data_IF_292311342136
#
_entry.id   IF_292311342136
#
_cell.length_a   1.000
_cell.length_b   1.000
_cell.length_c   1.000
_cell.angle_alpha   90.00
_cell.angle_beta   90.00
_cell.angle_gamma   90.00
#
_symmetry.space_group_name_H-M   'P 1'
#
loop_
_entity.id
_entity.type
_entity.pdbx_description
1 polymer ?
2 non-polymer ?
3 non-polymer ?
4 non-polymer ?
5 non-polymer ?
6 water ?
#
# COMPACT_ATOMS: atom_id res chain seq x y z
N UNK A 14 -21.76 -24.63 3.65
CA UNK A 14 -20.85 -25.25 4.62
C UNK A 14 -19.97 -24.24 5.38
N UNK A 15 -20.06 -24.46 6.67
CA UNK A 15 -19.53 -23.53 7.64
C UNK A 15 -18.03 -23.60 7.64
N UNK A 16 -17.52 -24.82 7.58
CA UNK A 16 -16.12 -25.02 7.76
C UNK A 16 -15.39 -24.41 6.59
N UNK A 17 -15.93 -24.62 5.43
CA UNK A 17 -15.43 -24.12 4.20
C UNK A 17 -15.60 -22.59 4.15
N UNK A 18 -16.73 -22.09 4.63
CA UNK A 18 -17.00 -20.68 4.73
C UNK A 18 -15.96 -19.96 5.55
N UNK A 19 -15.59 -20.53 6.69
CA UNK A 19 -14.55 -19.94 7.54
C UNK A 19 -13.30 -19.67 6.72
N UNK A 20 -12.83 -20.67 6.00
CA UNK A 20 -11.54 -20.52 5.34
C UNK A 20 -11.69 -19.49 4.17
N UNK A 21 -12.83 -19.48 3.52
CA UNK A 21 -13.11 -18.51 2.50
C UNK A 21 -13.06 -17.01 3.09
N UNK A 22 -13.83 -16.79 4.13
CA UNK A 22 -13.85 -15.49 4.76
C UNK A 22 -12.49 -15.04 5.22
N UNK A 23 -11.74 -15.92 5.86
CA UNK A 23 -10.46 -15.55 6.36
C UNK A 23 -9.51 -15.20 5.20
N UNK A 24 -9.57 -15.97 4.11
CA UNK A 24 -8.78 -15.65 2.94
C UNK A 24 -9.17 -14.29 2.34
N UNK A 25 -10.49 -13.95 2.32
CA UNK A 25 -10.93 -12.66 1.87
C UNK A 25 -10.32 -11.52 2.71
N UNK A 26 -10.33 -11.73 4.01
CA UNK A 26 -9.81 -10.72 4.93
C UNK A 26 -8.31 -10.55 4.66
N UNK A 27 -7.59 -11.64 4.44
CA UNK A 27 -6.20 -11.60 4.15
C UNK A 27 -5.90 -10.80 2.85
N UNK A 28 -6.68 -11.06 1.76
CA UNK A 28 -6.56 -10.40 0.50
C UNK A 28 -6.66 -8.91 0.75
N UNK A 29 -7.64 -8.46 1.53
CA UNK A 29 -7.83 -7.03 1.75
C UNK A 29 -6.71 -6.40 2.55
N UNK A 30 -6.27 -7.08 3.57
CA UNK A 30 -5.16 -6.58 4.40
C UNK A 30 -3.87 -6.47 3.69
N UNK A 31 -3.59 -7.43 2.82
CA UNK A 31 -2.36 -7.35 2.00
C UNK A 31 -2.39 -6.13 1.08
N UNK A 32 -3.53 -5.83 0.51
CA UNK A 32 -3.70 -4.62 -0.33
C UNK A 32 -3.43 -3.40 0.53
N UNK A 33 -4.03 -3.36 1.71
CA UNK A 33 -3.85 -2.22 2.64
C UNK A 33 -2.38 -2.05 2.99
N UNK A 34 -1.68 -3.15 3.30
CA UNK A 34 -0.29 -3.13 3.69
C UNK A 34 0.57 -2.50 2.57
N UNK A 35 0.41 -2.94 1.32
CA UNK A 35 1.18 -2.41 0.19
C UNK A 35 0.83 -0.94 -0.03
N UNK A 36 -0.44 -0.58 0.02
CA UNK A 36 -0.82 0.85 -0.22
C UNK A 36 -0.23 1.76 0.88
N UNK A 37 -0.24 1.26 2.13
CA UNK A 37 0.36 2.08 3.20
C UNK A 37 1.85 2.20 3.01
N UNK A 38 2.54 1.12 2.63
CA UNK A 38 3.94 1.23 2.28
C UNK A 38 4.21 2.27 1.24
N UNK A 39 3.40 2.29 0.18
CA UNK A 39 3.56 3.29 -0.90
C UNK A 39 3.38 4.72 -0.39
N UNK A 40 2.38 4.87 0.47
CA UNK A 40 2.13 6.21 1.06
C UNK A 40 3.31 6.67 1.95
N UNK A 41 3.86 5.75 2.72
CA UNK A 41 5.04 6.04 3.53
C UNK A 41 6.21 6.46 2.63
N UNK A 42 6.41 5.75 1.50
CA UNK A 42 7.43 6.16 0.54
C UNK A 42 7.19 7.57 0.04
N UNK A 43 5.95 7.85 -0.34
CA UNK A 43 5.63 9.20 -0.86
C UNK A 43 5.86 10.27 0.21
N UNK A 44 5.59 9.99 1.46
CA UNK A 44 5.74 10.98 2.51
C UNK A 44 7.16 11.13 2.99
N UNK A 45 7.93 10.05 3.02
CA UNK A 45 9.20 10.01 3.75
C UNK A 45 10.44 9.83 2.92
N UNK A 46 10.32 9.50 1.63
CA UNK A 46 11.51 9.18 0.85
C UNK A 46 12.42 10.36 0.51
N UNK A 47 11.83 11.50 0.31
CA UNK A 47 12.56 12.66 -0.25
C UNK A 47 13.22 12.35 -1.57
N UNK A 48 12.70 11.44 -2.33
CA UNK A 48 13.28 11.06 -3.63
C UNK A 48 12.70 11.98 -4.72
N UNK A 49 13.59 12.50 -5.53
CA UNK A 49 13.22 13.52 -6.52
C UNK A 49 12.12 13.04 -7.42
N UNK A 50 12.25 11.81 -7.98
CA UNK A 50 11.25 11.27 -8.88
C UNK A 50 9.91 11.14 -8.16
N UNK A 51 9.90 10.66 -6.91
CA UNK A 51 8.66 10.60 -6.17
C UNK A 51 8.09 12.02 -5.91
N UNK A 52 8.94 12.95 -5.57
CA UNK A 52 8.49 14.32 -5.36
C UNK A 52 7.92 14.95 -6.59
N UNK A 53 8.46 14.65 -7.73
CA UNK A 53 7.89 15.13 -8.94
C UNK A 53 6.49 14.54 -9.21
N UNK A 54 6.27 13.25 -8.88
CA UNK A 54 4.88 12.68 -9.00
C UNK A 54 3.96 13.43 -8.06
N UNK A 55 4.44 13.75 -6.85
CA UNK A 55 3.63 14.48 -5.90
C UNK A 55 3.29 15.85 -6.50
N UNK A 56 4.19 16.48 -7.24
CA UNK A 56 3.84 17.72 -7.89
C UNK A 56 2.72 17.54 -8.94
N UNK A 57 2.78 16.48 -9.68
CA UNK A 57 1.68 16.15 -10.64
C UNK A 57 0.31 16.04 -9.93
N UNK A 58 0.32 15.36 -8.78
CA UNK A 58 -0.92 15.18 -8.04
C UNK A 58 -1.45 16.53 -7.56
N UNK A 59 -0.56 17.44 -7.11
CA UNK A 59 -0.95 18.75 -6.73
C UNK A 59 -1.67 19.50 -7.84
N UNK A 60 -1.16 19.40 -9.05
CA UNK A 60 -1.74 19.98 -10.26
C UNK A 60 -3.10 19.38 -10.53
N UNK A 61 -3.22 18.09 -10.43
CA UNK A 61 -4.53 17.42 -10.70
C UNK A 61 -5.59 17.76 -9.67
N UNK A 62 -5.22 17.87 -8.41
CA UNK A 62 -6.09 18.12 -7.27
C UNK A 62 -6.38 19.61 -7.15
N UNK A 63 -7.18 20.11 -8.08
CA UNK A 63 -7.31 21.54 -8.27
C UNK A 63 -8.07 22.21 -7.12
N UNK A 64 -8.88 21.48 -6.34
CA UNK A 64 -9.64 22.03 -5.23
C UNK A 64 -8.97 21.74 -3.89
N UNK A 65 -7.79 21.10 -3.91
CA UNK A 65 -7.08 20.86 -2.68
C UNK A 65 -7.78 19.94 -1.69
N UNK A 66 -8.46 18.92 -2.20
CA UNK A 66 -9.18 17.99 -1.41
C UNK A 66 -8.41 16.80 -0.92
N UNK A 67 -7.30 16.47 -1.58
CA UNK A 67 -6.60 15.22 -1.30
C UNK A 67 -7.05 14.07 -2.13
N UNK A 68 -8.01 14.25 -2.98
CA UNK A 68 -8.49 13.23 -3.87
C UNK A 68 -9.03 13.92 -5.09
N UNK A 69 -9.09 13.16 -6.16
CA UNK A 69 -9.51 13.67 -7.44
C UNK A 69 -10.64 12.78 -8.01
N UNK A 70 -11.57 13.40 -8.67
CA UNK A 70 -12.61 12.68 -9.36
C UNK A 70 -12.04 12.07 -10.63
N UNK A 71 -12.73 11.06 -11.16
CA UNK A 71 -12.33 10.46 -12.41
C UNK A 71 -12.29 11.51 -13.54
N UNK A 72 -13.24 12.44 -13.57
CA UNK A 72 -13.25 13.56 -14.49
C UNK A 72 -12.03 14.45 -14.40
N UNK A 73 -11.68 14.82 -13.16
CA UNK A 73 -10.48 15.62 -12.96
C UNK A 73 -9.25 14.94 -13.46
N UNK A 74 -9.12 13.63 -13.20
CA UNK A 74 -7.94 12.93 -13.63
C UNK A 74 -7.89 12.91 -15.17
N UNK A 75 -8.99 12.55 -15.82
CA UNK A 75 -9.02 12.54 -17.27
C UNK A 75 -8.70 13.86 -17.85
N UNK A 76 -9.42 14.90 -17.40
CA UNK A 76 -9.20 16.28 -17.93
C UNK A 76 -7.79 16.73 -17.71
N UNK A 77 -7.24 16.43 -16.52
CA UNK A 77 -5.86 16.87 -16.21
C UNK A 77 -4.84 16.22 -17.12
N UNK A 78 -5.02 14.93 -17.43
CA UNK A 78 -4.12 14.27 -18.35
C UNK A 78 -4.30 14.76 -19.76
N UNK A 79 -5.52 15.03 -20.17
CA UNK A 79 -5.76 15.58 -21.47
C UNK A 79 -5.11 16.96 -21.63
N UNK A 80 -5.12 17.75 -20.55
CA UNK A 80 -4.49 19.09 -20.56
C UNK A 80 -2.95 19.00 -20.77
N UNK A 81 -2.38 17.88 -20.35
CA UNK A 81 -0.97 17.59 -20.61
C UNK A 81 -0.62 17.26 -22.06
N UNK A 82 -1.64 17.05 -22.88
CA UNK A 82 -1.50 16.66 -24.27
C UNK A 82 -1.62 15.18 -24.55
N UNK A 83 -2.05 14.40 -23.60
CA UNK A 83 -2.05 12.94 -23.73
C UNK A 83 -3.28 12.47 -24.46
N UNK A 84 -3.15 11.35 -25.17
CA UNK A 84 -4.32 10.61 -25.71
C UNK A 84 -4.62 9.46 -24.84
N UNK A 85 -5.76 9.50 -24.16
CA UNK A 85 -6.10 8.43 -23.20
C UNK A 85 -6.67 7.24 -23.94
N UNK A 86 -6.48 6.03 -23.39
CA UNK A 86 -6.99 4.84 -23.99
C UNK A 86 -8.48 4.90 -23.94
N UNK A 87 -9.13 4.27 -24.92
CA UNK A 87 -10.56 4.47 -24.96
C UNK A 87 -11.19 3.79 -23.74
N UNK A 88 -10.51 2.72 -23.24
CA UNK A 88 -10.83 1.93 -22.04
C UNK A 88 -10.32 2.53 -20.72
N UNK A 89 -10.07 3.82 -20.71
CA UNK A 89 -9.51 4.45 -19.52
C UNK A 89 -10.46 4.36 -18.38
N UNK A 90 -11.76 4.38 -18.59
CA UNK A 90 -12.67 4.24 -17.51
C UNK A 90 -12.51 2.94 -16.74
N UNK A 91 -12.26 1.83 -17.38
CA UNK A 91 -11.97 0.59 -16.68
C UNK A 91 -10.69 0.72 -15.88
N UNK A 92 -9.66 1.34 -16.47
CA UNK A 92 -8.44 1.54 -15.76
C UNK A 92 -8.64 2.37 -14.50
N UNK A 93 -9.43 3.42 -14.61
CA UNK A 93 -9.73 4.26 -13.47
C UNK A 93 -10.44 3.46 -12.37
N UNK A 94 -11.32 2.56 -12.74
CA UNK A 94 -11.95 1.68 -11.74
C UNK A 94 -10.94 0.80 -11.08
N UNK A 95 -9.93 0.33 -11.79
CA UNK A 95 -8.88 -0.45 -11.19
C UNK A 95 -8.00 0.39 -10.26
N UNK A 96 -7.70 1.62 -10.63
CA UNK A 96 -6.91 2.50 -9.80
C UNK A 96 -7.63 2.85 -8.51
N UNK A 97 -8.95 3.00 -8.61
CA UNK A 97 -9.78 3.26 -7.44
C UNK A 97 -9.90 1.97 -6.65
N UNK A 98 -8.83 1.49 -5.99
CA UNK A 98 -8.72 0.13 -5.47
C UNK A 98 -9.60 -0.03 -4.24
N UNK A 99 -10.01 1.05 -3.55
CA UNK A 99 -10.97 0.90 -2.45
C UNK A 99 -12.41 1.04 -2.89
N UNK A 100 -12.67 1.28 -4.20
CA UNK A 100 -14.00 1.46 -4.64
C UNK A 100 -14.83 2.66 -4.21
N UNK A 101 -14.17 3.68 -3.76
CA UNK A 101 -14.87 4.85 -3.28
C UNK A 101 -15.52 5.72 -4.39
N UNK A 102 -15.06 5.53 -5.61
CA UNK A 102 -15.53 6.32 -6.72
C UNK A 102 -14.59 7.45 -7.11
N UNK A 103 -13.67 7.83 -6.23
CA UNK A 103 -12.70 8.89 -6.45
C UNK A 103 -11.33 8.36 -6.20
N UNK A 104 -10.31 9.02 -6.71
CA UNK A 104 -8.90 8.56 -6.61
C UNK A 104 -8.20 9.41 -5.58
N UNK A 105 -7.87 8.83 -4.45
CA UNK A 105 -7.20 9.55 -3.41
C UNK A 105 -5.68 9.56 -3.65
N UNK A 106 -5.01 10.39 -2.91
CA UNK A 106 -3.58 10.48 -2.99
C UNK A 106 -2.91 9.17 -2.96
N UNK A 107 -3.27 8.33 -2.01
CA UNK A 107 -2.67 7.00 -1.87
C UNK A 107 -2.89 6.15 -3.13
N UNK A 108 -4.06 6.13 -3.68
CA UNK A 108 -4.30 5.37 -4.93
C UNK A 108 -3.51 5.92 -6.09
N UNK A 109 -3.41 7.25 -6.20
CA UNK A 109 -2.66 7.83 -7.30
C UNK A 109 -1.22 7.43 -7.21
N UNK A 110 -0.59 7.49 -6.01
CA UNK A 110 0.74 7.03 -5.82
C UNK A 110 0.87 5.53 -6.14
N UNK A 111 -0.03 4.74 -5.61
CA UNK A 111 0.05 3.26 -5.71
C UNK A 111 -0.04 2.83 -7.20
N UNK A 112 -0.63 3.65 -8.08
CA UNK A 112 -0.70 3.33 -9.57
C UNK A 112 0.31 4.07 -10.40
N UNK A 113 0.73 5.27 -9.97
CA UNK A 113 1.60 6.03 -10.77
C UNK A 113 3.11 5.72 -10.50
N UNK A 114 3.42 5.38 -9.25
CA UNK A 114 4.78 5.01 -8.75
C UNK A 114 4.94 3.52 -9.02
N UNK A 115 5.34 3.17 -10.25
CA UNK A 115 5.70 1.82 -10.66
C UNK A 115 6.56 1.08 -9.66
N UNK A 116 6.21 -0.19 -9.38
CA UNK A 116 7.00 -0.93 -8.47
C UNK A 116 8.47 -1.13 -8.94
N UNK A 117 8.64 -1.24 -10.22
CA UNK A 117 9.91 -1.38 -10.76
C UNK A 117 10.90 -0.29 -10.39
N UNK A 118 10.38 0.92 -10.24
CA UNK A 118 11.16 2.07 -9.90
C UNK A 118 11.53 2.15 -8.40
N UNK A 119 11.03 1.22 -7.60
CA UNK A 119 11.33 1.22 -6.17
C UNK A 119 12.71 0.58 -5.91
N UNK A 120 13.71 1.43 -5.74
CA UNK A 120 15.03 1.03 -5.41
C UNK A 120 15.10 0.45 -3.98
N UNK A 121 16.23 -0.16 -3.62
CA UNK A 121 16.40 -0.68 -2.27
C UNK A 121 16.16 0.41 -1.25
N UNK A 122 16.69 1.61 -1.55
CA UNK A 122 16.54 2.75 -0.64
C UNK A 122 15.07 3.10 -0.43
N UNK A 123 14.30 3.16 -1.51
CA UNK A 123 12.88 3.46 -1.37
C UNK A 123 12.13 2.37 -0.58
N UNK A 124 12.41 1.10 -0.87
CA UNK A 124 11.74 0.10 -0.11
C UNK A 124 12.15 0.11 1.35
N UNK A 125 13.42 0.40 1.66
CA UNK A 125 13.86 0.48 3.05
C UNK A 125 13.16 1.59 3.81
N UNK A 126 12.87 2.68 3.11
CA UNK A 126 12.16 3.78 3.72
C UNK A 126 10.83 3.30 4.33
N UNK A 127 10.07 2.48 3.61
CA UNK A 127 8.87 1.90 4.19
C UNK A 127 9.16 0.82 5.23
N UNK A 128 10.12 -0.08 4.92
CA UNK A 128 10.44 -1.16 5.83
C UNK A 128 10.69 -0.66 7.24
N UNK A 129 11.49 0.39 7.36
CA UNK A 129 11.95 0.83 8.71
C UNK A 129 10.81 1.44 9.52
N UNK A 130 9.70 1.85 8.88
CA UNK A 130 8.54 2.27 9.64
C UNK A 130 7.76 1.10 10.22
N UNK A 131 7.59 0.02 9.45
CA UNK A 131 6.93 -1.16 9.96
C UNK A 131 7.78 -1.88 11.00
N UNK A 132 9.10 -1.85 10.83
CA UNK A 132 10.03 -2.44 11.80
C UNK A 132 10.25 -1.43 12.90
N UNK A 133 9.25 -1.28 13.75
CA UNK A 133 9.19 -0.19 14.73
C UNK A 133 10.44 -0.13 15.53
N UNK A 134 10.92 -1.25 16.06
CA UNK A 134 12.07 -1.27 16.97
C UNK A 134 13.37 -1.39 16.32
N UNK A 135 13.40 -1.34 14.98
CA UNK A 135 14.64 -1.30 14.25
C UNK A 135 15.57 -2.48 14.46
N UNK A 136 15.04 -3.68 14.69
CA UNK A 136 15.89 -4.84 14.86
C UNK A 136 16.04 -5.60 13.54
N UNK A 137 15.49 -5.15 12.41
CA UNK A 137 15.63 -5.83 11.14
C UNK A 137 14.52 -6.81 10.81
N UNK A 138 13.55 -6.94 11.70
CA UNK A 138 12.46 -7.91 11.51
C UNK A 138 11.15 -7.29 11.86
N UNK A 139 10.18 -7.30 10.99
CA UNK A 139 8.83 -6.87 11.34
C UNK A 139 8.09 -8.00 12.00
N UNK A 140 7.66 -7.83 13.25
CA UNK A 140 6.90 -8.80 13.99
C UNK A 140 5.41 -8.56 13.85
N UNK A 141 4.60 -9.54 14.23
CA UNK A 141 3.17 -9.38 14.18
C UNK A 141 2.71 -8.19 15.01
N UNK A 142 3.28 -8.04 16.19
CA UNK A 142 2.82 -6.94 17.06
C UNK A 142 3.18 -5.60 16.45
N UNK A 143 4.36 -5.44 15.86
CA UNK A 143 4.72 -4.17 15.22
C UNK A 143 3.80 -3.84 14.06
N UNK A 144 3.58 -4.83 13.17
CA UNK A 144 2.76 -4.60 12.02
C UNK A 144 1.33 -4.29 12.45
N UNK A 145 0.78 -4.98 13.43
CA UNK A 145 -0.57 -4.72 13.88
C UNK A 145 -0.68 -3.28 14.44
N UNK A 146 0.30 -2.87 15.23
CA UNK A 146 0.20 -1.53 15.76
C UNK A 146 0.26 -0.48 14.64
N UNK A 147 1.12 -0.62 13.63
CA UNK A 147 1.14 0.32 12.54
C UNK A 147 -0.20 0.32 11.77
N UNK A 148 -0.68 -0.88 11.38
CA UNK A 148 -1.95 -0.95 10.63
C UNK A 148 -3.15 -0.48 11.40
N UNK A 149 -3.25 -0.81 12.70
CA UNK A 149 -4.48 -0.53 13.45
C UNK A 149 -4.43 0.69 14.37
N UNK A 150 -3.27 1.04 14.96
CA UNK A 150 -3.09 2.22 15.82
C UNK A 150 -2.50 3.38 15.01
N UNK A 151 -1.82 3.14 13.90
CA UNK A 151 -1.12 4.18 13.11
C UNK A 151 0.29 4.46 13.61
N UNK A 152 0.68 3.81 14.71
CA UNK A 152 1.94 4.19 15.33
C UNK A 152 2.26 3.02 16.28
N UNK A 153 3.39 3.13 16.94
CA UNK A 153 3.91 2.08 17.78
C UNK A 153 3.13 1.74 19.02
N UNK A 154 2.32 2.68 19.51
CA UNK A 154 1.74 2.57 20.82
C UNK A 154 0.30 2.17 20.74
N UNK A 155 -0.25 1.55 21.76
CA UNK A 155 -1.72 1.48 21.79
C UNK A 155 -2.24 0.09 21.96
N UNK A 156 -3.56 0.01 22.08
CA UNK A 156 -4.22 -1.25 22.36
C UNK A 156 -4.44 -2.03 21.06
N UNK A 157 -4.14 -3.32 21.05
CA UNK A 157 -4.67 -4.22 19.99
C UNK A 157 -4.93 -5.55 20.71
N UNK A 158 -5.74 -6.34 20.06
CA UNK A 158 -6.30 -7.55 20.65
C UNK A 158 -5.58 -8.76 20.07
N UNK A 159 -5.77 -9.91 20.69
CA UNK A 159 -5.19 -11.15 20.14
C UNK A 159 -5.83 -11.48 18.84
N UNK A 160 -7.09 -11.15 18.63
CA UNK A 160 -7.68 -11.35 17.30
C UNK A 160 -6.97 -10.52 16.26
N UNK A 161 -6.65 -9.27 16.56
CA UNK A 161 -5.87 -8.45 15.66
C UNK A 161 -4.51 -9.04 15.32
N UNK A 162 -3.84 -9.52 16.35
CA UNK A 162 -2.56 -10.15 16.14
C UNK A 162 -2.69 -11.42 15.28
N UNK A 163 -3.71 -12.23 15.52
CA UNK A 163 -3.93 -13.40 14.72
C UNK A 163 -4.21 -13.05 13.26
N UNK A 164 -4.97 -12.01 12.99
CA UNK A 164 -5.24 -11.56 11.64
C UNK A 164 -3.95 -11.19 10.93
N UNK A 165 -3.12 -10.45 11.63
CA UNK A 165 -1.83 -10.04 11.06
C UNK A 165 -0.87 -11.22 10.87
N UNK A 166 -0.87 -12.17 11.81
CA UNK A 166 -0.12 -13.36 11.65
C UNK A 166 -0.45 -14.14 10.39
N UNK A 167 -1.74 -14.19 10.12
CA UNK A 167 -2.21 -14.86 8.95
C UNK A 167 -1.66 -14.15 7.71
N UNK A 168 -1.61 -12.83 7.69
CA UNK A 168 -1.07 -12.10 6.60
C UNK A 168 0.50 -12.25 6.46
N UNK A 169 1.25 -12.26 7.56
CA UNK A 169 2.69 -12.53 7.53
C UNK A 169 2.93 -13.85 6.91
N UNK A 170 2.09 -14.84 7.16
CA UNK A 170 2.32 -16.12 6.57
C UNK A 170 2.41 -16.04 5.01
N UNK A 171 1.74 -15.09 4.38
CA UNK A 171 1.79 -14.91 2.92
C UNK A 171 3.08 -14.27 2.43
N UNK A 172 3.84 -13.60 3.29
CA UNK A 172 5.05 -12.86 2.92
C UNK A 172 6.32 -13.56 3.42
N UNK A 173 6.22 -14.26 4.51
CA UNK A 173 7.37 -14.94 5.14
C UNK A 173 7.90 -16.00 4.19
N UNK A 174 9.20 -16.13 4.09
CA UNK A 174 9.92 -17.07 3.21
C UNK A 174 10.85 -18.00 3.97
N UNK A 175 11.00 -17.77 5.26
CA UNK A 175 11.88 -18.62 6.04
C UNK A 175 11.22 -19.15 7.32
N UNK A 176 9.89 -19.01 7.40
CA UNK A 176 9.11 -19.66 8.45
C UNK A 176 9.43 -19.26 9.87
N UNK A 177 9.91 -18.04 10.05
CA UNK A 177 10.21 -17.53 11.36
C UNK A 177 9.07 -16.64 11.89
N UNK A 178 7.99 -16.43 11.10
CA UNK A 178 6.91 -15.59 11.57
C UNK A 178 7.21 -14.10 11.59
N UNK A 179 8.29 -13.68 11.02
CA UNK A 179 8.66 -12.28 10.94
C UNK A 179 8.99 -11.93 9.49
N UNK A 180 8.91 -10.66 9.16
CA UNK A 180 9.23 -10.19 7.80
C UNK A 180 10.55 -9.42 7.84
N UNK A 181 11.57 -9.93 7.14
CA UNK A 181 12.84 -9.22 6.99
C UNK A 181 12.81 -8.36 5.72
N UNK A 182 13.89 -7.62 5.52
CA UNK A 182 13.92 -6.72 4.39
C UNK A 182 13.75 -7.41 3.07
N UNK A 183 14.43 -8.52 2.89
CA UNK A 183 14.27 -9.28 1.65
C UNK A 183 12.85 -9.69 1.39
N UNK A 184 12.20 -10.26 2.39
CA UNK A 184 10.81 -10.67 2.28
C UNK A 184 9.89 -9.51 1.98
N UNK A 185 10.11 -8.37 2.65
CA UNK A 185 9.33 -7.19 2.40
C UNK A 185 9.49 -6.70 0.96
N UNK A 186 10.75 -6.69 0.49
CA UNK A 186 11.01 -6.27 -0.86
C UNK A 186 10.33 -7.19 -1.89
N UNK A 187 10.29 -8.49 -1.60
CA UNK A 187 9.59 -9.40 -2.49
C UNK A 187 8.06 -9.23 -2.49
N UNK A 188 7.51 -8.69 -1.46
CA UNK A 188 6.11 -8.27 -1.49
C UNK A 188 5.92 -7.02 -2.33
N UNK A 189 6.82 -6.07 -2.19
CA UNK A 189 6.64 -4.79 -2.87
C UNK A 189 6.90 -4.86 -4.38
N UNK A 190 7.84 -5.72 -4.77
CA UNK A 190 8.20 -5.86 -6.13
C UNK A 190 7.67 -7.16 -6.73
N UNK A 191 7.23 -7.13 -7.95
CA UNK A 191 6.72 -8.36 -8.55
C UNK A 191 7.78 -9.23 -9.12
#
# INVERSE_FOLDING_TARGET
MHHHHHHSSGRENLYFQGIHVLENFKNYGLLLKFQKLAMTIIAQQSNDYDVEKLKSTFLVLDEDGKGYITKEQLKKGLEKDGLKLPYNFDLLLDQIDSDGSGKIDYTEFIAAALDRKQLSKKLIYCAFRVFDVDNDGEITTAELAHILYNGNKKGNITQRDVNRVKRMIRDVDKNNDGKIDFHEFSEMMKL
#
